data_IF_371478714395
#
_entry.id   IF_371478714395
#
_cell.length_a   1.000
_cell.length_b   1.000
_cell.length_c   1.000
_cell.angle_alpha   90.00
_cell.angle_beta   90.00
_cell.angle_gamma   90.00
#
_symmetry.space_group_name_H-M   'P 1'
#
loop_
_entity.id
_entity.type
_entity.pdbx_description
1 polymer ?
#
# COMPACT_ATOMS: atom_id res chain seq x y z
N UNK A 1 15.35 -15.08 -12.79
CA UNK A 1 16.09 -14.30 -11.82
C UNK A 1 16.06 -15.17 -10.72
N UNK A 2 17.15 -15.57 -10.90
CA UNK A 2 17.45 -16.85 -9.83
C UNK A 2 16.98 -17.04 -8.25
N UNK A 3 17.31 -15.35 -7.51
CA UNK A 3 17.21 -15.04 -6.48
C UNK A 3 15.79 -15.00 -5.99
N UNK A 4 14.71 -14.88 -6.81
CA UNK A 4 13.57 -13.94 -6.86
C UNK A 4 12.42 -15.57 -5.49
N UNK A 5 12.74 -16.54 -5.74
CA UNK A 5 12.15 -17.82 -5.14
C UNK A 5 13.45 -17.77 -3.91
N UNK A 6 14.31 -17.33 -3.48
CA UNK A 6 15.25 -17.33 -2.29
C UNK A 6 14.59 -17.00 -0.71
N UNK A 7 14.25 -18.04 -0.33
CA UNK A 7 13.58 -17.54 1.01
C UNK A 7 14.31 -17.29 2.14
N UNK A 8 14.01 -16.12 3.36
CA UNK A 8 14.60 -16.24 4.40
C UNK A 8 12.94 -16.45 5.48
N UNK A 9 13.21 -17.86 5.82
CA UNK A 9 12.02 -18.55 6.67
C UNK A 9 11.88 -17.96 8.10
N UNK A 10 13.61 -17.90 8.77
CA UNK A 10 14.01 -17.27 9.99
C UNK A 10 14.68 -15.73 9.60
N UNK A 11 13.98 -14.79 9.94
CA UNK A 11 14.63 -13.63 9.65
C UNK A 11 15.20 -13.19 10.86
N UNK A 12 15.82 -11.94 11.22
CA UNK A 12 16.57 -11.87 12.35
C UNK A 12 15.11 -10.96 13.13
N UNK A 13 14.09 -10.59 13.48
CA UNK A 13 13.34 -9.97 13.55
C UNK A 13 11.94 -10.65 13.04
N UNK A 14 10.52 -10.92 13.79
CA UNK A 14 9.55 -11.15 12.82
C UNK A 14 8.66 -10.19 12.15
N UNK A 15 8.49 -9.62 11.72
CA UNK A 15 7.29 -8.86 11.07
C UNK A 15 6.46 -9.48 10.43
N UNK A 16 5.04 -9.01 10.71
CA UNK A 16 3.89 -9.61 10.92
C UNK A 16 2.86 -9.22 9.48
N UNK A 17 3.10 -8.02 9.25
CA UNK A 17 1.87 -7.33 8.46
C UNK A 17 2.17 -6.13 8.63
N UNK A 18 1.63 -5.32 7.28
CA UNK A 18 1.41 -4.00 7.27
C UNK A 18 0.24 -3.38 8.11
N UNK A 19 0.67 -1.97 8.65
CA UNK A 19 0.46 -1.50 9.97
C UNK A 19 -0.94 -0.70 10.09
N UNK A 20 -0.53 0.73 9.45
CA UNK A 20 -0.92 1.80 9.43
C UNK A 20 -0.28 2.78 8.89
N UNK A 21 -0.66 3.80 8.15
CA UNK A 21 0.09 4.93 6.99
C UNK A 21 -0.25 6.50 7.66
N UNK A 22 1.00 6.84 7.64
CA UNK A 22 0.78 8.65 8.04
C UNK A 22 0.45 9.25 7.27
N UNK A 23 -0.11 10.18 7.09
CA UNK A 23 -0.63 11.29 5.91
C UNK A 23 -0.79 12.64 6.31
N UNK A 24 -0.06 13.30 5.61
CA UNK A 24 -0.09 15.10 5.97
C UNK A 24 -1.15 15.54 4.96
N UNK A 25 -2.41 16.38 5.93
CA UNK A 25 -3.16 16.17 4.78
C UNK A 25 -3.62 18.51 5.15
N UNK A 26 -4.03 18.73 4.32
CA UNK A 26 -4.35 20.22 4.77
C UNK A 26 -5.35 20.43 5.44
N UNK A 27 -6.61 19.76 5.38
CA UNK A 27 -8.00 20.24 6.65
C UNK A 27 -7.87 19.11 6.55
N UNK A 28 -8.12 18.52 8.36
CA UNK A 28 -8.58 17.34 9.08
C UNK A 28 -10.20 17.23 9.17
N UNK A 29 -10.98 18.34 8.97
CA UNK A 29 -12.41 18.10 8.62
C UNK A 29 -12.62 18.16 7.53
N UNK A 30 -12.18 18.25 6.64
CA UNK A 30 -12.54 17.83 4.89
C UNK A 30 -12.04 16.14 4.48
N UNK A 31 -10.50 15.91 5.13
CA UNK A 31 -10.12 14.60 4.86
C UNK A 31 -10.57 13.58 5.55
N UNK A 32 -11.14 14.06 7.18
CA UNK A 32 -11.72 13.05 7.86
C UNK A 32 -13.27 12.94 7.51
N UNK A 33 -14.11 13.89 6.89
CA UNK A 33 -15.05 13.35 6.25
C UNK A 33 -14.95 12.44 5.12
N UNK A 34 -14.06 12.63 4.17
CA UNK A 34 -14.08 11.85 3.10
C UNK A 34 -13.47 10.81 3.36
N UNK A 35 -12.92 10.03 4.87
CA UNK A 35 -12.16 9.11 4.91
C UNK A 35 -13.63 8.14 6.04
N UNK A 36 -14.60 8.96 6.36
CA UNK A 36 -15.34 8.27 7.16
C UNK A 36 -16.49 8.04 6.71
N UNK A 37 -16.83 8.89 5.66
CA UNK A 37 -18.40 8.64 5.05
C UNK A 37 -18.35 8.35 3.71
N UNK A 38 -17.30 8.34 2.74
CA UNK A 38 -16.85 7.51 1.82
C UNK A 38 -16.20 6.16 2.11
N UNK A 39 -14.95 6.74 2.55
CA UNK A 39 -14.43 5.25 2.96
C UNK A 39 -14.99 4.51 3.78
N UNK A 40 -15.65 4.96 4.60
CA UNK A 40 -16.20 3.88 5.99
C UNK A 40 -15.23 3.76 6.87
N UNK A 41 -14.49 4.49 7.50
CA UNK A 41 -13.41 4.10 8.18
C UNK A 41 -14.25 5.06 10.15
N UNK A 42 -14.03 4.09 10.85
CA UNK A 42 -14.28 4.55 12.10
C UNK A 42 -13.06 5.40 12.39
N UNK A 43 -13.54 6.53 13.88
CA UNK A 43 -12.47 7.48 14.07
C UNK A 43 -12.02 6.68 15.23
N UNK A 44 -11.07 6.61 15.76
CA UNK A 44 -10.72 5.88 17.03
C UNK A 44 -10.41 7.13 18.21
N UNK A 45 -9.66 7.98 17.10
CA UNK A 45 -9.33 9.22 18.09
C UNK A 45 -8.92 10.60 17.65
N UNK A 46 -9.48 12.03 17.79
CA UNK A 46 -8.92 12.95 17.40
C UNK A 46 -8.96 13.68 18.58
N UNK A 47 -7.98 14.82 17.71
CA UNK A 47 -7.71 16.44 18.61
C UNK A 47 -7.58 17.46 16.99
N UNK A 48 -7.40 18.36 17.37
CA UNK A 48 -6.99 19.85 16.60
C UNK A 48 -5.73 19.78 15.61
N UNK A 49 -5.15 18.67 15.70
CA UNK A 49 -3.58 18.48 15.38
C UNK A 49 -3.78 17.20 14.41
N UNK A 50 -4.62 16.31 14.51
CA UNK A 50 -4.44 14.87 14.19
C UNK A 50 -5.87 13.97 14.19
N UNK A 51 -6.62 12.98 13.40
CA UNK A 51 -7.30 12.05 13.20
C UNK A 51 -6.36 10.72 13.03
N UNK A 52 -7.60 9.82 14.31
CA UNK A 52 -6.83 8.31 14.03
C UNK A 52 -8.23 7.58 13.69
N UNK A 53 -7.93 6.60 12.31
CA UNK A 53 -8.89 6.07 11.91
C UNK A 53 -8.32 4.37 11.86
N UNK A 54 -9.54 3.62 11.61
CA UNK A 54 -9.25 2.22 11.34
C UNK A 54 -10.42 1.35 10.92
N UNK A 55 -10.55 0.96 9.96
CA UNK A 55 -11.56 0.02 9.41
C UNK A 55 -12.02 -1.04 10.51
N UNK A 56 -13.47 -1.51 10.30
CA UNK A 56 -14.46 -2.24 11.19
C UNK A 56 -14.36 -3.74 11.55
N UNK A 57 -13.14 -4.21 11.27
CA UNK A 57 -12.74 -5.41 11.21
C UNK A 57 -11.38 -5.01 12.49
N UNK A 58 -10.43 -4.00 12.59
CA UNK A 58 -9.01 -3.75 13.41
C UNK A 58 -9.42 -3.60 14.72
N UNK A 59 -8.61 -4.53 15.66
CA UNK A 59 -8.38 -3.96 17.01
C UNK A 59 -7.10 -3.13 17.37
N UNK A 60 -6.56 -2.92 16.59
CA UNK A 60 -5.36 -1.60 16.64
C UNK A 60 -6.05 -0.53 16.70
N UNK A 61 -5.47 0.39 17.77
CA UNK A 61 -5.95 1.84 17.44
C UNK A 61 -6.56 2.58 16.20
N UNK A 62 -5.54 2.39 15.40
CA UNK A 62 -5.24 2.88 13.93
C UNK A 62 -4.36 2.34 12.87
N UNK A 63 -5.00 2.54 12.13
CA UNK A 63 -4.40 1.79 10.51
C UNK A 63 -4.03 2.96 9.45
N UNK A 64 -4.96 4.49 9.99
CA UNK A 64 -4.64 5.67 9.17
C UNK A 64 -4.56 6.56 10.31
N UNK A 65 -3.40 7.31 10.17
CA UNK A 65 -3.63 8.64 10.87
C UNK A 65 -3.33 10.02 9.74
N UNK A 66 -4.15 10.97 10.15
CA UNK A 66 -4.04 12.60 9.31
C UNK A 66 -3.20 13.16 10.30
N UNK A 67 -2.74 14.16 9.83
CA UNK A 67 -1.74 14.90 10.17
C UNK A 67 -2.02 16.20 9.97
N UNK A 68 -2.56 17.53 10.48
CA UNK A 68 -2.75 18.86 9.83
C UNK A 68 -1.00 19.35 9.73
N UNK A 69 -1.21 19.81 8.16
CA UNK A 69 -0.21 20.27 7.94
C UNK A 69 -0.28 21.12 6.21
N UNK A 70 0.43 22.06 6.35
CA UNK A 70 0.43 23.00 4.62
C UNK A 70 0.98 21.98 3.83
N UNK A 71 1.94 21.17 3.84
CA UNK A 71 2.84 20.07 2.99
C UNK A 71 1.80 19.00 2.90
N UNK A 72 1.83 18.54 1.84
CA UNK A 72 0.66 17.33 1.56
C UNK A 72 1.57 16.15 1.20
N UNK A 73 2.38 15.17 2.34
CA UNK A 73 3.16 13.99 2.09
C UNK A 73 2.37 12.55 2.80
N UNK A 74 3.32 11.46 2.89
CA UNK A 74 3.14 10.91 3.08
C UNK A 74 4.21 10.67 4.30
N UNK A 75 3.92 11.03 5.27
CA UNK A 75 5.28 10.85 6.76
C UNK A 75 5.48 9.97 6.51
N UNK A 76 5.33 8.65 7.06
CA UNK A 76 5.83 7.18 7.31
C UNK A 76 4.49 5.91 6.64
N UNK A 77 4.85 4.81 6.64
CA UNK A 77 4.34 3.85 6.51
C UNK A 77 4.88 2.78 7.61
N UNK A 78 3.99 2.16 8.18
CA UNK A 78 4.10 1.28 10.01
C UNK A 78 3.99 -0.04 9.41
N UNK A 79 4.72 -1.08 9.93
CA UNK A 79 4.61 -2.24 9.84
C UNK A 79 4.64 -2.77 11.38
N UNK A 80 3.86 -4.13 11.40
CA UNK A 80 3.94 -4.93 12.94
C UNK A 80 4.78 -5.78 12.83
N UNK A 81 5.43 -5.50 14.08
CA UNK A 81 6.13 -6.76 14.42
C UNK A 81 5.34 -7.98 15.66
N UNK A 82 6.12 -8.89 16.00
CA UNK A 82 5.09 -10.05 16.71
C UNK A 82 5.19 -9.24 18.06
N UNK A 83 6.38 -8.91 18.42
CA UNK A 83 6.78 -8.38 19.86
C UNK A 83 7.53 -7.11 19.86
N UNK A 84 7.75 -6.59 21.56
CA UNK A 84 8.66 -5.44 21.88
C UNK A 84 10.28 -6.01 21.55
N UNK A 85 10.44 -7.32 21.46
CA UNK A 85 11.62 -7.90 21.25
C UNK A 85 12.15 -7.69 19.97
N UNK A 86 11.24 -8.33 19.28
CA UNK A 86 11.36 -7.55 17.77
C UNK A 86 12.01 -6.52 17.41
N UNK A 87 11.48 -5.66 18.18
CA UNK A 87 11.84 -3.89 18.12
C UNK A 87 13.47 -3.84 18.34
N UNK A 88 13.68 -4.24 19.63
CA UNK A 88 15.35 -4.37 19.79
C UNK A 88 16.19 -5.08 18.81
N UNK A 89 15.60 -5.92 18.36
CA UNK A 89 16.14 -6.67 17.44
C UNK A 89 16.32 -6.34 16.07
N UNK A 90 15.51 -5.48 15.93
CA UNK A 90 15.20 -5.18 14.50
C UNK A 90 16.09 -3.55 14.64
N UNK A 91 16.02 -2.72 15.49
CA UNK A 91 17.52 -1.57 16.04
C UNK A 91 18.88 -2.39 15.87
N UNK A 92 18.90 -3.58 16.24
CA UNK A 92 20.85 -4.19 16.44
C UNK A 92 20.63 -4.10 15.05
N UNK A 93 20.24 -5.26 14.28
CA UNK A 93 19.89 -5.51 13.07
C UNK A 93 20.28 -4.42 12.30
N UNK A 94 19.78 -3.20 11.97
CA UNK A 94 19.61 -1.76 11.10
C UNK A 94 21.00 -0.86 11.54
N UNK A 95 21.30 -0.80 13.03
CA UNK A 95 22.31 -0.09 13.31
C UNK A 95 23.44 -1.34 12.46
N UNK A 96 23.45 -2.45 12.67
CA UNK A 96 24.52 -3.29 12.48
C UNK A 96 25.13 -2.86 10.94
N UNK A 97 24.09 -2.59 10.12
CA UNK A 97 24.23 -2.06 8.76
C UNK A 97 24.84 -0.70 8.49
N UNK A 98 24.88 0.45 9.75
CA UNK A 98 24.72 1.63 9.57
C UNK A 98 24.03 2.41 9.18
N UNK A 99 22.70 1.67 9.57
CA UNK A 99 21.60 2.71 9.19
C UNK A 99 21.21 3.33 10.48
N UNK A 100 20.99 4.76 10.23
CA UNK A 100 20.27 5.89 11.23
C UNK A 100 18.91 4.84 11.84
N UNK A 101 18.63 4.48 13.00
CA UNK A 101 17.28 3.78 13.83
C UNK A 101 17.12 5.00 15.00
N UNK A 102 15.94 5.25 15.41
CA UNK A 102 15.36 5.82 16.42
C UNK A 102 14.34 5.41 17.14
N UNK A 103 14.19 4.81 18.49
CA UNK A 103 13.19 4.43 18.93
C UNK A 103 12.67 5.36 19.42
N UNK A 104 11.27 5.75 19.41
CA UNK A 104 10.29 6.62 19.24
C UNK A 104 8.90 6.38 20.33
N UNK A 105 8.53 7.33 20.54
CA UNK A 105 7.22 7.54 21.61
C UNK A 105 6.56 8.03 20.62
N UNK A 106 5.31 7.27 20.17
CA UNK A 106 4.24 7.58 19.33
C UNK A 106 2.68 7.20 19.92
N UNK A 107 1.57 8.18 19.62
CA UNK A 107 0.53 8.31 19.97
C UNK A 107 -0.41 7.06 19.84
N UNK A 108 -0.81 5.87 21.10
CA UNK A 108 -0.97 4.42 21.06
C UNK A 108 -0.74 3.89 20.28
N UNK A 109 0.73 3.71 19.92
CA UNK A 109 1.51 2.66 19.62
C UNK A 109 2.23 2.19 21.10
N UNK A 110 2.82 1.26 20.83
CA UNK A 110 3.64 0.88 22.11
C UNK A 110 4.77 1.40 21.80
N UNK A 111 6.22 0.05 22.04
CA UNK A 111 7.53 0.79 21.69
C UNK A 111 7.65 0.65 20.02
N UNK A 112 7.89 2.02 19.26
CA UNK A 112 8.28 2.09 18.05
C UNK A 112 9.46 2.59 17.19
N UNK A 113 9.80 1.65 16.28
CA UNK A 113 11.16 2.15 15.75
C UNK A 113 11.23 2.32 14.45
N UNK A 114 11.68 3.90 14.05
CA UNK A 114 11.98 4.21 12.84
C UNK A 114 12.97 3.98 12.20
N UNK A 115 12.98 4.05 11.35
CA UNK A 115 14.44 4.00 10.15
C UNK A 115 13.96 3.91 8.84
N UNK A 116 14.64 4.13 7.35
CA UNK A 116 14.86 4.30 6.41
C UNK A 116 14.72 2.64 5.20
N UNK A 117 14.17 2.65 4.56
CA UNK A 117 14.79 1.37 3.83
C UNK A 117 15.65 1.88 2.58
N UNK A 118 16.19 0.81 1.89
CA UNK A 118 16.93 0.97 0.73
C UNK A 118 16.96 2.45 -0.24
N UNK A 119 15.48 2.21 -0.56
CA UNK A 119 15.19 3.19 -1.28
C UNK A 119 14.48 4.56 -0.70
N UNK A 120 14.50 5.12 0.54
CA UNK A 120 14.66 5.90 1.52
C UNK A 120 13.36 6.19 2.03
N UNK A 121 12.20 5.08 1.95
CA UNK A 121 11.26 4.98 2.43
C UNK A 121 11.14 4.87 3.91
N UNK A 122 10.60 6.57 4.91
CA UNK A 122 10.68 6.23 5.95
C UNK A 122 9.16 5.38 6.84
N UNK A 123 9.91 4.39 7.48
CA UNK A 123 9.26 3.25 8.12
C UNK A 123 8.82 3.44 9.94
N UNK A 124 8.06 2.90 10.10
CA UNK A 124 7.73 2.86 11.61
C UNK A 124 7.73 1.32 11.78
N UNK A 125 8.33 0.57 12.88
CA UNK A 125 7.88 -0.92 13.21
C UNK A 125 7.35 -0.83 14.68
N UNK A 126 6.11 -1.30 14.74
CA UNK A 126 5.77 -1.32 16.02
C UNK A 126 5.17 -2.34 16.38
N UNK A 127 5.14 -3.33 17.91
CA UNK A 127 4.87 -4.59 18.08
C UNK A 127 3.64 -4.15 18.71
N UNK A 128 2.90 -3.45 19.33
CA UNK A 128 1.23 -3.41 19.93
C UNK A 128 1.31 -1.90 19.97
N UNK A 129 0.00 -1.85 20.10
CA UNK A 129 -1.23 -0.93 19.69
C UNK A 129 -2.41 -0.84 20.94
N UNK A 130 -2.87 -0.23 21.45
CA UNK A 130 -4.04 -0.50 22.50
C UNK A 130 -5.52 -0.67 21.80
N UNK A 131 -6.01 -1.88 22.37
CA UNK A 131 -7.14 -2.61 21.38
C UNK A 131 -7.97 -1.96 21.78
N UNK A 132 -9.10 -1.46 20.54
CA UNK A 132 -10.48 -1.20 20.44
C UNK A 132 -11.26 -2.19 20.09
N UNK A 133 -12.37 -2.00 20.29
CA UNK A 133 -13.73 -3.04 20.12
C UNK A 133 -13.79 -3.01 18.33
N UNK A 134 -13.94 -4.34 18.13
CA UNK A 134 -14.28 -4.68 16.36
C UNK A 134 -15.72 -4.33 16.40
N UNK A 135 -15.87 -3.27 15.08
CA UNK A 135 -17.32 -2.60 14.62
C UNK A 135 -17.69 -3.84 13.88
N UNK A 136 -16.71 -4.97 13.50
CA UNK A 136 -17.56 -6.16 12.30
C UNK A 136 -18.87 -6.46 12.58
N UNK A 137 -19.72 -6.33 13.64
CA UNK A 137 -20.84 -7.17 13.94
C UNK A 137 -21.89 -5.86 14.30
N UNK A 138 -21.24 -4.53 14.44
CA UNK A 138 -22.16 -3.23 14.56
C UNK A 138 -22.42 -2.66 13.50
N UNK A 139 -23.33 -3.25 12.53
CA UNK A 139 -23.86 -3.04 10.95
C UNK A 139 -24.56 -1.69 11.11
N UNK A 140 -25.20 -1.32 12.45
CA UNK A 140 -25.69 0.27 11.92
C UNK A 140 -24.36 1.16 12.36
N UNK A 141 -22.98 1.15 12.07
CA UNK A 141 -22.30 1.79 11.58
C UNK A 141 -21.36 1.35 10.42
N UNK A 142 -22.29 0.43 9.46
CA UNK A 142 -21.79 0.50 8.23
C UNK A 142 -22.36 1.69 7.56
N UNK A 143 -21.13 2.82 6.91
CA UNK A 143 -21.37 3.88 6.07
C UNK A 143 -20.61 3.32 4.50
N UNK A 144 -20.79 4.32 3.82
CA UNK A 144 -19.59 4.29 2.48
C UNK A 144 -19.37 3.41 1.79
N UNK A 145 -18.14 2.76 1.83
CA UNK A 145 -17.61 1.96 0.99
C UNK A 145 -17.32 0.31 2.55
N UNK A 146 -17.46 1.15 3.68
CA UNK A 146 -17.98 0.10 5.31
C UNK A 146 -15.87 -0.74 4.72
N UNK A 147 -15.23 0.23 4.55
CA UNK A 147 -13.63 -0.27 5.17
C UNK A 147 -12.88 -1.40 5.93
N UNK A 148 -13.03 -2.68 6.13
CA UNK A 148 -13.00 -3.59 6.37
C UNK A 148 -10.98 -3.43 7.43
N UNK A 149 -10.13 -3.97 7.21
CA UNK A 149 -8.93 -3.85 7.43
C UNK A 149 -8.20 -2.80 6.60
N UNK A 150 -7.01 -2.41 6.58
CA UNK A 150 -5.83 -2.29 6.00
C UNK A 150 -5.09 -3.27 5.28
N UNK A 151 -4.91 -3.27 4.18
CA UNK A 151 -4.24 -4.76 3.72
C UNK A 151 -3.10 -4.45 3.05
N UNK A 152 -2.62 -3.51 2.44
CA UNK A 152 -1.37 -2.92 1.92
C UNK A 152 -1.12 -1.38 1.42
N UNK A 153 0.32 -1.11 1.31
CA UNK A 153 0.50 -0.48 0.18
C UNK A 153 1.38 -0.65 -1.25
N UNK A 154 1.08 0.83 -1.71
CA UNK A 154 1.82 0.41 -3.26
C UNK A 154 2.80 1.33 -3.19
N UNK A 155 3.89 1.15 -3.84
CA UNK A 155 5.26 2.04 -3.58
C UNK A 155 5.84 2.31 -4.98
N UNK A 156 6.25 3.39 -5.87
CA UNK A 156 7.06 3.92 -6.17
C UNK A 156 8.45 3.83 -6.16
N UNK A 157 9.17 3.57 -6.91
CA UNK A 157 11.08 3.61 -6.55
C UNK A 157 11.19 3.38 -7.90
N UNK A 158 12.52 4.47 -7.87
CA UNK A 158 13.35 4.41 -9.37
C UNK A 158 14.21 3.32 -9.51
N UNK A 159 14.42 1.91 -8.61
CA UNK A 159 15.16 0.91 -8.37
C UNK A 159 14.45 -0.11 -7.76
N UNK A 160 13.55 -0.92 -8.50
CA UNK A 160 12.96 -1.93 -7.32
C UNK A 160 13.47 -3.09 -6.99
N UNK A 161 14.94 -3.20 -7.49
CA UNK A 161 15.76 -4.27 -7.22
C UNK A 161 16.46 -4.18 -5.59
N UNK A 162 16.82 -2.60 -5.59
CA UNK A 162 17.22 -2.48 -4.03
C UNK A 162 16.26 -1.94 -2.72
N UNK A 163 14.96 -1.93 -3.45
CA UNK A 163 13.78 -1.83 -2.80
C UNK A 163 13.89 -3.64 -2.13
N UNK A 164 13.27 -4.08 -2.95
CA UNK A 164 13.49 -5.55 -2.40
C UNK A 164 14.35 -6.19 -1.77
N UNK A 165 15.70 -5.79 -2.35
CA UNK A 165 16.93 -6.21 -1.23
C UNK A 165 16.99 -5.94 0.32
N UNK A 166 16.11 -4.85 0.43
CA UNK A 166 15.78 -4.78 2.21
C UNK A 166 14.26 -5.44 2.71
N UNK A 167 14.05 -6.03 1.89
CA UNK A 167 12.73 -6.55 2.41
C UNK A 167 12.86 -8.10 2.27
N UNK A 168 13.67 -8.74 1.74
CA UNK A 168 13.46 -10.43 1.70
C UNK A 168 14.62 -10.70 2.58
N UNK A 169 15.66 -10.18 3.24
CA UNK A 169 16.47 -10.16 4.48
C UNK A 169 15.39 -10.06 6.15
N UNK A 170 14.49 -9.43 5.76
CA UNK A 170 13.51 -9.65 6.55
C UNK A 170 12.40 -10.72 6.38
N UNK A 171 12.30 -11.30 5.58
CA UNK A 171 11.79 -12.61 5.79
C UNK A 171 10.12 -12.47 4.53
N UNK A 172 9.94 -10.74 3.81
CA UNK A 172 9.45 -10.67 2.94
C UNK A 172 9.14 -12.04 1.80
N UNK A 173 8.35 -12.51 1.32
CA UNK A 173 8.08 -13.01 -0.11
C UNK A 173 7.60 -12.69 -1.16
N UNK A 174 8.25 -12.80 -2.34
CA UNK A 174 7.91 -12.15 -3.58
C UNK A 174 6.32 -13.64 -3.90
N UNK A 175 5.46 -13.02 -3.73
CA UNK A 175 4.09 -14.02 -4.48
C UNK A 175 4.12 -13.22 -6.03
N UNK A 176 4.18 -12.39 -6.59
CA UNK A 176 4.19 -11.94 -8.01
C UNK A 176 5.29 -10.82 -8.24
N UNK A 177 5.57 -10.92 -9.59
CA UNK A 177 6.63 -10.11 -10.02
C UNK A 177 6.19 -9.71 -11.65
N UNK A 178 6.71 -8.41 -11.82
CA UNK A 178 6.83 -7.66 -13.32
C UNK A 178 7.95 -7.77 -13.57
N UNK A 179 8.30 -8.34 -15.24
CA UNK A 179 9.40 -8.51 -15.83
C UNK A 179 9.16 -7.99 -17.31
N UNK A 180 10.36 -7.69 -17.78
CA UNK A 180 10.55 -7.81 -19.51
C UNK A 180 12.33 -7.97 -19.69
N UNK A 181 12.49 -8.56 -20.76
CA UNK A 181 13.95 -8.32 -20.99
C UNK A 181 14.41 -6.85 -21.62
N UNK A 182 15.28 -6.41 -21.21
CA UNK A 182 15.98 -4.79 -21.38
C UNK A 182 17.41 -5.82 -21.90
N UNK A 183 17.36 -5.32 -23.13
CA UNK A 183 18.99 -5.93 -23.61
C UNK A 183 19.17 -7.43 -23.67
N UNK A 184 20.52 -7.75 -22.78
CA UNK A 184 20.60 -9.24 -22.73
C UNK A 184 20.35 -9.67 -21.18
N UNK A 185 19.39 -8.89 -20.39
CA UNK A 185 18.97 -8.89 -19.03
C UNK A 185 17.79 -8.87 -18.69
N UNK A 186 16.92 -10.02 -18.14
CA UNK A 186 15.98 -9.51 -17.39
C UNK A 186 15.85 -8.76 -16.57
N UNK A 187 14.79 -7.48 -16.67
CA UNK A 187 14.90 -6.22 -15.77
C UNK A 187 13.56 -6.46 -15.24
N UNK A 188 13.91 -6.46 -14.24
CA UNK A 188 12.44 -6.20 -12.78
C UNK A 188 11.88 -5.07 -12.67
N UNK A 189 10.80 -5.15 -12.93
CA UNK A 189 9.97 -3.50 -13.13
C UNK A 189 8.67 -3.90 -11.53
N UNK A 190 8.60 -4.40 -10.58
CA UNK A 190 7.79 -4.74 -9.76
C UNK A 190 7.79 -6.10 -9.18
N UNK A 191 7.32 -5.72 -7.56
CA UNK A 191 7.36 -6.84 -7.26
C UNK A 191 6.32 -6.46 -6.19
N UNK A 192 5.54 -7.89 -5.60
CA UNK A 192 4.45 -8.02 -4.56
C UNK A 192 5.46 -8.33 -3.33
N UNK A 193 5.17 -7.58 -2.06
CA UNK A 193 6.11 -8.59 -1.44
C UNK A 193 5.35 -8.57 -0.10
N UNK A 194 5.41 -10.56 0.76
CA UNK A 194 3.77 -10.95 1.70
C UNK A 194 4.96 -11.29 3.00
N UNK A 195 4.15 -11.17 3.78
CA UNK A 195 4.19 -11.66 5.29
C UNK A 195 3.25 -12.37 5.95
N UNK A 196 1.56 -11.60 5.59
CA UNK A 196 0.71 -12.07 6.40
C UNK A 196 -0.19 -13.26 5.52
N UNK A 197 0.13 -13.65 4.79
CA UNK A 197 -0.51 -14.68 4.26
C UNK A 197 -0.95 -14.56 2.89
N UNK A 198 -1.33 -13.65 2.31
CA UNK A 198 -1.93 -13.20 1.28
C UNK A 198 -0.70 -12.89 0.23
N UNK A 199 -1.34 -11.80 -1.12
CA UNK A 199 0.27 -11.59 -2.13
C UNK A 199 1.00 -10.56 -1.86
N UNK A 200 0.62 -9.74 -1.31
CA UNK A 200 0.91 -8.86 -0.44
C UNK A 200 0.73 -7.83 0.90
N UNK A 201 1.85 -7.33 1.25
CA UNK A 201 1.84 -6.77 2.37
C UNK A 201 2.20 -5.05 1.31
N UNK A 202 3.42 -5.11 1.04
CA UNK A 202 4.22 -3.85 0.39
C UNK A 202 4.06 -4.35 -1.28
N UNK A 203 3.96 -3.45 -1.98
CA UNK A 203 4.26 -3.49 -3.41
C UNK A 203 5.20 -2.14 -3.85
N UNK A 204 6.39 -2.53 -4.86
CA UNK A 204 7.44 -1.61 -5.19
C UNK A 204 6.84 -1.97 -7.19
N UNK A 205 6.55 -0.73 -7.37
CA UNK A 205 6.86 -0.30 -8.79
C UNK A 205 7.66 0.62 -9.37
N UNK A 206 8.20 0.20 -11.03
CA UNK A 206 9.17 1.23 -11.12
C UNK A 206 8.39 2.57 -11.70
N UNK A 207 9.11 3.57 -11.11
CA UNK A 207 8.71 4.78 -11.33
C UNK A 207 9.60 6.26 -10.20
N UNK A 208 8.97 7.45 -10.61
CA UNK A 208 9.58 8.32 -9.58
C UNK A 208 9.58 8.14 -8.56
N UNK A 209 10.18 8.02 -7.30
CA UNK A 209 10.34 7.48 -6.43
C UNK A 209 11.33 8.14 -5.23
N UNK A 210 11.33 7.52 -3.99
CA UNK A 210 10.34 6.74 -3.28
C UNK A 210 9.01 8.11 -2.61
N UNK A 211 7.93 6.97 -3.79
CA UNK A 211 6.42 7.78 -3.37
C UNK A 211 5.44 6.99 -3.32
N UNK A 212 4.46 7.20 -2.33
CA UNK A 212 3.31 6.16 -1.76
C UNK A 212 2.27 6.37 -3.26
N UNK A 213 2.23 5.00 -3.97
CA UNK A 213 1.69 5.23 -4.69
C UNK A 213 -0.27 5.53 -4.68
N UNK A 214 -0.18 4.26 -3.30
CA UNK A 214 -1.50 4.08 -3.16
C UNK A 214 -1.42 3.43 -1.54
N UNK A 215 -2.63 3.09 -0.43
CA UNK A 215 -2.72 2.40 0.66
C UNK A 215 -3.84 1.75 0.33
N UNK A 216 -3.99 0.48 0.91
CA UNK A 216 -5.35 -0.16 0.45
C UNK A 216 -6.18 -0.91 1.40
N UNK A 217 -7.51 -1.09 1.76
CA UNK A 217 -8.65 -1.39 2.55
C UNK A 217 -9.57 -2.71 1.98
N UNK A 218 -9.74 -3.54 2.44
CA UNK A 218 -10.68 -4.75 2.33
C UNK A 218 -12.10 -4.18 2.28
N UNK A 219 -12.73 -4.78 1.13
CA UNK A 219 -14.43 -4.66 1.04
C UNK A 219 -14.70 -5.67 1.69
N UNK A 220 -16.46 -5.89 2.56
CA UNK A 220 -17.03 -7.32 2.82
C UNK A 220 -17.09 -7.91 1.12
N UNK A 221 -17.73 -6.80 0.25
CA UNK A 221 -18.00 -7.98 -0.92
C UNK A 221 -18.02 -6.55 -2.10
N UNK A 222 -18.18 -6.99 -3.28
CA UNK A 222 -18.34 -6.66 -4.68
C UNK A 222 -19.01 -5.64 -4.55
N UNK A 223 -20.41 -5.72 -3.88
CA UNK A 223 -21.56 -4.72 -3.56
C UNK A 223 -21.61 -3.24 -2.64
N UNK A 224 -20.44 -3.55 -1.99
CA UNK A 224 -19.94 -2.74 -0.85
C UNK A 224 -19.00 -1.54 -2.09
N UNK A 225 -18.41 -2.13 -3.06
CA UNK A 225 -17.23 -1.63 -4.33
C UNK A 225 -18.44 -0.31 -5.11
N UNK A 226 -19.21 -1.46 -5.36
CA UNK A 226 -20.28 -0.45 -6.18
C UNK A 226 -21.01 0.85 -5.39
N UNK A 227 -21.60 0.78 -4.26
CA UNK A 227 -22.20 1.49 -2.97
C UNK A 227 -20.92 2.80 -2.97
N UNK A 228 -20.23 2.28 -3.01
CA UNK A 228 -18.39 3.21 -2.35
C UNK A 228 -18.49 4.04 -3.48
N UNK A 229 -18.85 3.60 -4.85
CA UNK A 229 -19.18 4.70 -6.56
C UNK A 229 -20.37 5.81 -5.89
N UNK A 230 -21.54 4.68 -5.46
CA UNK A 230 -22.78 5.47 -5.58
C UNK A 230 -22.72 6.18 -4.83
N UNK A 231 -22.31 6.15 -3.37
CA UNK A 231 -22.30 7.23 -2.17
C UNK A 231 -20.86 8.03 -2.90
N UNK A 232 -19.93 8.32 -3.44
CA UNK A 232 -19.08 9.23 -3.75
C UNK A 232 -19.86 10.37 -4.92
N UNK A 233 -20.65 9.85 -5.72
CA UNK A 233 -21.15 10.18 -6.80
C UNK A 233 -22.48 11.43 -5.84
N UNK A 234 -23.00 10.73 -4.55
CA UNK A 234 -23.83 11.45 -4.45
C UNK A 234 -23.03 12.62 -3.22
N UNK A 235 -22.16 12.24 -2.49
CA UNK A 235 -21.40 13.34 -1.75
C UNK A 235 -20.89 14.17 -2.79
N UNK A 236 -20.51 14.37 -3.98
CA UNK A 236 -20.22 15.06 -4.61
C UNK A 236 -18.57 14.37 -5.49
N UNK A 237 -18.17 13.27 -4.93
CA UNK A 237 -16.56 12.96 -4.89
C UNK A 237 -16.46 12.16 -5.93
N UNK A 238 -17.40 12.36 -7.39
CA UNK A 238 -17.30 11.37 -8.12
C UNK A 238 -16.14 12.01 -9.05
N UNK A 239 -15.57 13.35 -9.46
CA UNK A 239 -14.07 13.46 -9.82
C UNK A 239 -13.14 12.68 -9.26
N UNK A 240 -13.45 12.18 -8.02
CA UNK A 240 -12.28 11.17 -7.05
C UNK A 240 -12.23 9.64 -7.90
N UNK A 241 -13.18 9.24 -7.93
CA UNK A 241 -13.25 8.52 -8.80
C UNK A 241 -12.17 8.28 -9.71
N UNK A 242 -10.85 7.53 -9.50
CA UNK A 242 -9.68 7.19 -10.03
C UNK A 242 -9.58 6.35 -11.12
N UNK A 243 -10.26 5.23 -10.87
CA UNK A 243 -9.95 3.98 -11.83
C UNK A 243 -10.90 3.06 -11.27
N UNK A 244 -11.17 2.23 -12.22
CA UNK A 244 -12.27 0.71 -11.56
C UNK A 244 -13.71 1.41 -11.44
N UNK A 245 -14.57 0.68 -10.92
CA UNK A 245 -14.38 -0.57 -10.92
C UNK A 245 -13.70 -1.78 -11.75
N UNK A 246 -12.59 -2.62 -11.50
CA UNK A 246 -12.26 -3.31 -12.69
C UNK A 246 -11.33 -4.93 -11.66
N UNK A 247 -11.05 -5.20 -12.38
CA UNK A 247 -10.13 -6.44 -12.15
C UNK A 247 -8.69 -6.73 -12.30
N UNK A 248 -8.08 -7.02 -11.54
CA UNK A 248 -6.10 -7.07 -11.72
C UNK A 248 -5.95 -8.64 -11.97
N UNK A 249 -5.18 -8.71 -12.79
CA UNK A 249 -4.60 -9.89 -13.47
C UNK A 249 -3.57 -9.83 -12.12
N UNK A 250 -2.71 -9.79 -11.93
CA UNK A 250 -1.62 -9.53 -10.83
C UNK A 250 -3.21 -9.62 -9.31
N UNK A 251 -2.81 -10.88 -8.74
CA UNK A 251 -3.36 -10.90 -7.28
C UNK A 251 -5.48 -11.20 -7.36
N UNK A 252 -5.44 -10.96 -8.61
CA UNK A 252 -6.79 -11.78 -9.23
C UNK A 252 -7.82 -10.62 -8.60
N UNK A 253 -7.61 -9.47 -7.82
CA UNK A 253 -8.58 -8.75 -6.50
C UNK A 253 -9.12 -7.97 -7.60
N UNK A 254 -10.94 -7.60 -7.48
CA UNK A 254 -11.84 -6.17 -7.79
C UNK A 254 -11.00 -5.27 -6.94
N UNK A 255 -10.89 -4.14 -7.44
CA UNK A 255 -10.61 -3.08 -7.26
C UNK A 255 -11.57 -1.74 -7.56
N UNK A 256 -11.64 -0.61 -6.82
CA UNK A 256 -11.80 0.84 -7.52
C UNK A 256 -10.64 1.89 -6.45
N UNK A 257 -10.38 2.56 -7.62
CA UNK A 257 -9.20 3.67 -6.60
C UNK A 257 -10.14 4.75 -6.55
N UNK A 258 -9.70 5.61 -5.42
CA UNK A 258 -9.86 7.09 -5.14
C UNK A 258 -9.01 8.01 -4.74
N UNK A 259 -9.10 9.17 -4.74
CA UNK A 259 -8.43 10.50 -4.70
C UNK A 259 -8.95 11.36 -3.49
N UNK A 260 -7.94 10.79 -1.76
CA UNK A 260 -8.60 11.84 -1.20
C UNK A 260 -8.55 13.18 -1.43
N UNK A 261 -9.17 14.49 -0.78
CA UNK A 261 -8.73 15.66 -0.81
C UNK A 261 -7.70 16.37 -0.96
N UNK A 262 -6.79 15.82 -0.91
CA UNK A 262 -5.34 16.51 -0.81
C UNK A 262 -4.74 15.63 -2.07
N UNK A 263 -5.28 14.60 -2.98
CA UNK A 263 -4.55 13.86 -3.84
C UNK A 263 -4.09 12.69 -3.71
N UNK A 264 -4.06 12.00 -1.74
CA UNK A 264 -3.59 11.06 -1.97
C UNK A 264 -4.28 9.99 -2.18
N UNK A 265 -3.98 8.33 -2.70
CA UNK A 265 -4.99 7.73 -3.57
C UNK A 265 -5.18 6.41 -2.46
N UNK A 266 -6.47 6.03 -2.26
CA UNK A 266 -6.84 4.95 -2.17
C UNK A 266 -7.98 3.85 -2.64
N UNK A 267 -7.00 2.90 -2.40
CA UNK A 267 -7.58 1.50 -2.67
C UNK A 267 -8.74 0.61 -2.44
N UNK A 268 -9.75 0.84 -2.19
CA UNK A 268 -10.27 -0.66 -1.97
C UNK A 268 -10.60 -1.72 -2.63
N UNK A 269 -11.05 -2.50 -2.33
CA UNK A 269 -10.58 -3.63 -3.04
C UNK A 269 -11.47 -5.21 -2.21
N UNK A 270 -11.43 -6.14 -2.85
CA UNK A 270 -11.96 -7.47 -2.41
C UNK A 270 -11.48 -8.77 -2.05
N UNK A 271 -11.27 -9.72 -1.34
CA UNK A 271 -10.32 -10.66 -0.96
C UNK A 271 -9.46 -10.79 -2.56
N UNK A 272 -8.25 -10.98 -2.05
CA UNK A 272 -7.22 -12.00 -2.53
C UNK A 272 -7.39 -13.42 -2.58
N UNK A 273 -5.96 -14.26 -3.49
CA UNK A 273 -6.04 -15.57 -3.30
C UNK A 273 -4.96 -15.06 -1.84
N UNK A 274 -4.77 -16.93 -1.63
CA UNK A 274 -4.16 -17.25 -0.03
C UNK A 274 -2.50 -17.66 -0.86
N UNK A 275 -1.22 -17.32 -0.62
CA UNK A 275 -0.08 -17.25 -0.58
C UNK A 275 0.25 -17.47 0.74
N UNK A 276 0.03 -18.74 1.39
CA UNK A 276 0.89 -19.13 2.80
C UNK A 276 1.83 -20.32 2.48
N UNK A 277 1.84 -21.34 1.95
CA UNK A 277 2.79 -22.26 1.36
C UNK A 277 3.89 -21.81 0.92
N UNK A 278 4.98 -22.67 1.25
CA UNK A 278 5.65 -22.37 -0.13
C UNK A 278 5.84 -22.42 -1.20
N UNK A 279 5.61 -21.78 -1.99
CA UNK A 279 5.57 -21.65 -3.96
C UNK A 279 5.72 -20.92 -4.27
N UNK A 280 6.26 -21.02 -5.55
CA UNK A 280 7.15 -20.10 -6.39
C UNK A 280 6.58 -19.08 -6.52
N UNK A 281 7.25 -17.84 -6.91
CA UNK A 281 6.88 -16.43 -7.23
C UNK A 281 5.83 -16.64 -9.05
N UNK A 282 4.85 -15.82 -8.85
CA UNK A 282 4.41 -15.83 -10.34
C UNK A 282 4.60 -14.43 -11.27
N UNK A 283 5.53 -14.54 -12.60
CA UNK A 283 6.11 -13.58 -13.23
C UNK A 283 5.14 -13.66 -14.56
N UNK A 284 5.28 -12.40 -14.52
CA UNK A 284 4.39 -11.19 -15.51
C UNK A 284 5.28 -10.28 -16.87
N UNK A 285 4.98 -10.80 -17.87
CA UNK A 285 5.52 -10.39 -18.76
C UNK A 285 5.08 -8.45 -18.71
N UNK A 286 5.82 -7.71 -18.47
CA UNK A 286 5.25 -6.19 -18.82
C UNK A 286 4.32 -6.04 -20.11
N UNK A 287 4.86 -6.46 -21.07
CA UNK A 287 4.16 -6.76 -22.60
C UNK A 287 3.00 -7.32 -21.93
N UNK A 288 2.45 -8.27 -21.39
CA UNK A 288 1.02 -8.53 -21.10
C UNK A 288 -0.02 -7.70 -20.70
N UNK A 289 -0.99 -6.93 -21.66
CA UNK A 289 -2.07 -5.95 -20.83
C UNK A 289 -2.57 -6.59 -19.90
N UNK A 290 -3.03 -7.66 -19.75
CA UNK A 290 -3.94 -8.92 -19.00
C UNK A 290 -3.42 -8.55 -17.45
N UNK A 291 -2.04 -8.42 -17.36
CA UNK A 291 -1.68 -8.27 -16.34
C UNK A 291 -1.57 -7.08 -14.73
N UNK A 292 -2.35 -5.48 -15.66
CA UNK A 292 -2.79 -5.22 -14.87
C UNK A 292 -4.75 -4.72 -14.46
N UNK A 293 -4.92 -5.21 -15.66
CA UNK A 293 -6.43 -5.23 -15.71
C UNK A 293 -6.85 -6.38 -16.94
N UNK A 294 -7.97 -7.23 -15.76
CA UNK A 294 -8.35 -8.37 -16.88
C UNK A 294 -9.82 -7.70 -18.09
N UNK A 295 -10.58 -7.02 -17.21
CA UNK A 295 -12.06 -6.60 -18.11
C UNK A 295 -12.10 -5.01 -18.75
N UNK A 296 -11.41 -4.51 -18.52
CA UNK A 296 -11.22 -3.17 -18.57
C UNK A 296 -10.17 -2.41 -20.04
N UNK A 297 -10.33 -1.12 -19.52
CA UNK A 297 -9.61 0.02 -20.60
C UNK A 297 -8.49 -0.12 -20.04
N UNK A 298 -6.97 0.32 -20.23
CA UNK A 298 -5.89 1.02 -19.42
C UNK A 298 -5.85 1.73 -18.82
N UNK A 299 -5.53 2.08 -17.82
CA UNK A 299 -4.77 2.80 -16.46
C UNK A 299 -4.49 4.27 -17.09
N UNK A 300 -5.58 4.96 -16.81
CA UNK A 300 -5.44 6.76 -17.01
C UNK A 300 -3.69 6.80 -16.57
N UNK A 301 -3.12 7.75 -17.72
CA UNK A 301 -1.58 8.47 -17.42
C UNK A 301 -1.43 8.73 -16.12
N UNK A 302 -2.36 9.50 -14.99
CA UNK A 302 -2.52 9.78 -13.57
C UNK A 302 -1.73 9.05 -12.78
N UNK A 303 -2.57 7.59 -13.21
CA UNK A 303 -2.35 6.10 -12.46
C UNK A 303 -0.86 5.99 -12.47
N UNK A 304 -0.13 6.23 -13.49
CA UNK A 304 1.32 6.06 -13.07
C UNK A 304 1.79 7.08 -13.23
N UNK A 305 1.57 8.29 -13.12
CA UNK A 305 2.56 9.48 -13.15
C UNK A 305 2.25 10.06 -11.47
N UNK A 306 1.60 10.12 -11.14
CA UNK A 306 1.25 11.08 -9.70
C UNK A 306 1.17 9.62 -8.81
N UNK A 307 1.98 10.23 -7.48
CA UNK A 307 2.13 9.54 -6.57
C UNK A 307 2.31 10.63 -5.43
N UNK A 308 2.17 10.16 -4.14
CA UNK A 308 2.30 10.80 -2.97
C UNK A 308 3.53 10.68 -2.46
N UNK A 309 4.27 12.08 -2.31
CA UNK A 309 5.73 12.25 -2.01
C UNK A 309 6.16 11.81 -0.55
N UNK A 310 7.22 11.43 -0.46
CA UNK A 310 7.10 11.48 1.18
C UNK A 310 7.99 12.54 1.84
N UNK A 311 7.33 12.28 3.16
CA UNK A 311 7.94 13.76 3.46
C UNK A 311 9.33 13.91 4.09
N UNK A 312 10.31 14.94 3.38
CA UNK A 312 11.53 14.89 3.37
C UNK A 312 12.69 14.50 2.20
N UNK A 313 11.90 13.56 1.94
CA UNK A 313 12.58 12.84 0.69
C UNK A 313 12.52 13.12 -0.10
N UNK A 314 13.71 13.64 -1.13
CA UNK A 314 13.84 13.71 -2.41
C UNK A 314 13.20 12.28 -3.69
N UNK A 315 12.45 12.84 -4.68
CA UNK A 315 11.98 11.92 -5.34
C UNK A 315 13.41 12.18 -6.35
N UNK A 316 13.66 10.42 -6.61
CA UNK A 316 14.98 10.25 -7.55
C UNK A 316 13.79 9.92 -9.36
N UNK A 317 14.30 10.23 -10.30
CA UNK A 317 13.98 9.59 -11.08
C UNK A 317 14.51 7.95 -11.71
N UNK A 318 13.90 7.00 -11.87
CA UNK A 318 14.32 5.88 -12.97
C UNK A 318 15.25 6.19 -13.67
N UNK A 319 16.70 5.24 -13.93
CA UNK A 319 17.41 5.04 -15.02
C UNK A 319 16.77 4.98 -16.08
N UNK A 320 15.97 3.71 -16.50
CA UNK A 320 15.19 3.47 -17.17
C UNK A 320 13.97 3.73 -17.25
N UNK A 321 12.76 4.20 -17.35
CA UNK A 321 11.51 5.04 -17.60
C UNK A 321 10.65 3.83 -18.04
N UNK A 322 9.73 3.72 -17.57
CA UNK A 322 8.55 2.93 -17.71
C UNK A 322 7.48 3.90 -18.78
N UNK A 323 7.44 3.06 -19.85
CA UNK A 323 6.26 3.65 -20.71
C UNK A 323 4.92 3.28 -20.55
N UNK A 324 4.01 4.00 -20.09
CA UNK A 324 2.75 3.64 -19.98
C UNK A 324 1.80 3.31 -21.42
N UNK A 325 1.03 2.17 -20.83
CA UNK A 325 0.42 1.99 -22.35
C UNK A 325 -0.31 3.06 -22.57
N UNK A 326 -0.45 3.21 -24.05
CA UNK A 326 -1.41 4.32 -24.51
C UNK A 326 -2.37 3.34 -24.61
N UNK A 327 -3.55 4.60 -25.49
CA UNK A 327 -5.18 3.84 -25.91
C UNK A 327 -4.61 3.12 -27.00
N UNK A 328 -4.02 3.70 -27.93
CA UNK A 328 -3.54 3.17 -29.15
C UNK A 328 -3.44 2.28 -29.33
N UNK A 329 -2.08 1.85 -28.27
CA UNK A 329 -1.71 0.58 -28.33
C UNK A 329 -2.83 -0.55 -27.66
N UNK A 330 -3.49 -0.34 -26.89
CA UNK A 330 -4.51 -1.02 -26.56
C UNK A 330 -5.16 -1.36 -26.89
N UNK A 331 -6.15 -0.34 -28.42
CA UNK A 331 -7.17 -0.38 -29.35
C UNK A 331 -6.05 -1.52 -29.94
N UNK A 332 -4.67 -1.36 -30.48
CA UNK A 332 -4.63 -2.29 -31.70
C UNK A 332 -4.55 -3.90 -31.19
N UNK A 333 -3.92 -4.03 -30.06
CA UNK A 333 -4.42 -5.72 -28.93
C UNK A 333 -5.64 -5.93 -29.67
N UNK A 334 -6.92 -4.40 -29.34
CA UNK A 334 -8.38 -5.18 -29.14
C UNK A 334 -9.13 -5.63 -31.19
N UNK A 335 -8.10 -5.41 -31.66
CA UNK A 335 -8.63 -5.37 -32.85
C UNK A 335 -7.64 -6.38 -33.82
N UNK A 336 -6.63 -7.02 -33.46
CA UNK A 336 -6.10 -8.26 -33.58
C UNK A 336 -6.70 -9.67 -33.07
N UNK A 337 -7.50 -9.31 -32.49
CA UNK A 337 -8.05 -10.73 -31.30
C UNK A 337 -9.67 -11.30 -31.88
#
# INVERSE_FOLDING_TARGET
MPQIDELVLEPPFNVTRASHVVLNVRDLAVSKQFYTDLIGLVVSDEDDSSVYLRGLEERGHHSLVLKKSPDVHCARIGMRVRSDDDIYKAEEYFALQGRETAVVERPYQGLTLHVSDNVGVPLEFCASMAPCERMLKQYQHYRGASAQRLDHYQLQTSDVRQAWSFYQPLGFRVSEYTWSQVEQDQHLWGVWLQRKGNPHDIVFTQGPGPRLHHFAYTLPDTNDMIRACDVAGALGYAPQLERGPGRHGISGALFVYFRDPDGHRIELFNTHYQHIDIEPALGWNLADPKRADQWGLPAQNKWFTEATPFAHVPVIQPEIPVDPPTLERFLALANDG
#
